data_IF_696080597700
#
_entry.id   IF_696080597700
#
_cell.length_a   1.000
_cell.length_b   1.000
_cell.length_c   1.000
_cell.angle_alpha   90.00
_cell.angle_beta   90.00
_cell.angle_gamma   90.00
#
_symmetry.space_group_name_H-M   'P 1'
#
loop_
_entity.id
_entity.type
_entity.pdbx_description
1 polymer ?
#
# COMPACT_ATOMS: atom_id res chain seq x y z
N UNK A 1 11.04 -0.58 12.09
CA UNK A 1 10.55 -1.81 12.69
C UNK A 1 11.04 -2.85 11.92
N UNK A 2 10.99 -4.20 12.29
CA UNK A 2 11.30 -5.29 11.64
C UNK A 2 9.74 -6.23 11.15
N UNK A 3 9.65 -6.07 10.07
CA UNK A 3 8.59 -7.02 8.86
C UNK A 3 10.04 -8.20 8.85
N UNK A 4 8.86 -9.32 8.96
CA UNK A 4 9.30 -10.82 8.33
C UNK A 4 9.21 -10.83 7.07
N UNK A 5 10.20 -11.67 6.63
CA UNK A 5 10.01 -11.92 4.94
C UNK A 5 8.75 -12.58 4.11
N UNK A 6 7.79 -13.30 4.87
CA UNK A 6 6.29 -13.23 4.71
C UNK A 6 5.31 -11.68 4.49
N UNK A 7 5.67 -10.89 5.59
CA UNK A 7 4.96 -9.62 5.54
C UNK A 7 5.09 -8.82 4.27
N UNK A 8 6.60 -8.85 4.30
CA UNK A 8 7.24 -7.83 3.11
C UNK A 8 7.10 -8.73 1.79
N UNK A 9 6.84 -9.70 1.29
CA UNK A 9 6.81 -10.21 0.07
C UNK A 9 5.04 -10.29 0.06
N UNK A 10 4.93 -10.17 0.82
CA UNK A 10 2.65 -10.03 0.89
C UNK A 10 2.72 -8.49 0.61
N UNK A 11 2.96 -7.25 1.12
CA UNK A 11 3.56 -6.19 1.05
C UNK A 11 3.36 -5.90 -0.34
N UNK A 12 4.77 -6.61 -0.99
CA UNK A 12 4.97 -6.24 -2.29
C UNK A 12 4.62 -6.98 -3.17
N UNK A 13 3.69 -7.92 -2.62
CA UNK A 13 2.56 -8.50 -3.78
C UNK A 13 1.01 -7.77 -3.97
N UNK A 14 0.91 -6.79 -2.82
CA UNK A 14 0.14 -5.86 -3.05
C UNK A 14 0.05 -4.76 -4.17
N UNK A 15 0.97 -4.24 -4.33
CA UNK A 15 1.89 -3.27 -4.61
C UNK A 15 2.26 -3.74 -6.19
N UNK A 16 2.58 -5.13 -6.54
CA UNK A 16 3.04 -5.32 -8.14
C UNK A 16 0.88 -5.43 -8.68
N UNK A 17 0.22 -5.49 -7.99
CA UNK A 17 -1.11 -5.47 -8.20
C UNK A 17 -1.97 -4.24 -8.55
N UNK A 18 -1.05 -3.28 -8.20
CA UNK A 18 -2.03 -1.84 -8.59
C UNK A 18 -3.33 -1.44 -7.68
N UNK A 19 -2.71 -2.09 -6.42
CA UNK A 19 -3.31 -1.78 -4.98
C UNK A 19 -2.96 -0.57 -4.08
N UNK A 20 -2.39 0.05 -4.78
CA UNK A 20 -1.57 1.07 -3.97
C UNK A 20 -1.80 2.28 -4.74
N UNK A 21 -1.40 3.38 -4.36
CA UNK A 21 -1.87 4.66 -5.10
C UNK A 21 -0.46 5.41 -4.07
N UNK A 22 0.45 5.97 -4.79
CA UNK A 22 1.59 6.72 -3.79
C UNK A 22 1.54 8.11 -5.03
N UNK A 23 1.38 9.05 -4.17
CA UNK A 23 1.28 10.65 -4.79
C UNK A 23 3.03 10.99 -5.57
N UNK A 24 2.95 11.82 -6.25
CA UNK A 24 4.35 12.09 -7.19
C UNK A 24 5.24 12.42 -6.24
N UNK A 25 4.65 13.32 -5.03
CA UNK A 25 6.47 13.32 -4.36
C UNK A 25 6.84 11.98 -3.29
N UNK A 26 6.01 10.92 -3.63
CA UNK A 26 6.48 9.95 -2.69
C UNK A 26 6.95 8.92 -3.72
N UNK A 27 6.38 8.44 -4.19
CA UNK A 27 6.44 7.06 -5.07
C UNK A 27 7.92 6.83 -5.36
N UNK A 28 8.87 7.75 -5.79
CA UNK A 28 9.99 7.09 -6.40
C UNK A 28 10.60 6.63 -5.01
N UNK A 29 10.62 7.75 -4.11
CA UNK A 29 11.48 7.32 -2.73
C UNK A 29 11.54 5.97 -2.12
N UNK A 30 9.88 5.84 -1.77
CA UNK A 30 8.91 5.15 -1.26
C UNK A 30 9.39 4.06 -2.28
N UNK A 31 9.21 3.71 -3.79
CA UNK A 31 9.97 2.60 -4.57
C UNK A 31 11.52 2.07 -3.83
N UNK A 32 12.35 2.99 -4.37
CA UNK A 32 13.57 2.41 -3.95
C UNK A 32 13.72 1.98 -2.46
N UNK A 33 13.50 2.57 -0.98
CA UNK A 33 13.35 2.04 0.15
C UNK A 33 13.16 0.50 -0.09
N UNK A 34 11.83 0.69 -0.48
CA UNK A 34 10.74 -1.15 -0.50
C UNK A 34 11.77 -1.98 -1.14
N UNK A 35 12.65 -1.60 -2.49
CA UNK A 35 13.13 -2.92 -3.24
C UNK A 35 14.85 -2.90 -2.40
N UNK A 36 14.88 -1.24 -1.87
CA UNK A 36 16.46 -2.25 -1.31
C UNK A 36 16.41 -2.62 0.22
N UNK A 37 14.95 -2.94 0.89
CA UNK A 37 14.29 -3.93 1.89
C UNK A 37 14.38 -5.17 1.54
N UNK A 38 13.30 -5.43 0.04
CA UNK A 38 13.54 -6.31 -0.67
C UNK A 38 15.24 -7.07 -0.80
N UNK A 39 16.00 -6.67 -1.13
CA UNK A 39 17.25 -6.99 -1.45
C UNK A 39 18.16 -7.09 0.07
N UNK A 40 17.91 -6.27 1.20
CA UNK A 40 18.61 -6.84 1.99
C UNK A 40 18.24 -8.21 2.89
N UNK A 41 16.85 -8.50 2.44
CA UNK A 41 16.40 -9.38 2.81
C UNK A 41 16.38 -10.92 1.80
N UNK A 42 17.01 -10.74 0.78
CA UNK A 42 17.50 -11.82 0.10
C UNK A 42 16.41 -12.07 -0.49
N UNK A 43 15.18 -11.87 -1.07
CA UNK A 43 13.79 -12.09 -1.29
C UNK A 43 13.87 -12.03 -2.92
N UNK A 44 13.73 -13.20 -3.53
CA UNK A 44 14.00 -13.19 -5.10
C UNK A 44 12.50 -12.43 -5.26
N UNK A 45 12.75 -12.10 -6.67
CA UNK A 45 11.52 -10.94 -6.94
C UNK A 45 11.74 -11.87 -8.66
N UNK A 46 10.51 -12.18 -9.19
CA UNK A 46 9.50 -11.85 -10.11
C UNK A 46 9.55 -11.06 -11.48
N UNK A 47 9.54 -10.00 -10.87
CA UNK A 47 8.96 -8.81 -11.34
C UNK A 47 9.24 -7.75 -10.22
N UNK A 48 9.90 -6.43 -10.91
CA UNK A 48 9.83 -5.17 -10.35
C UNK A 48 8.77 -4.37 -10.19
N UNK A 49 8.60 -3.75 -8.97
CA UNK A 49 7.91 -2.67 -9.20
C UNK A 49 8.09 -1.59 -10.02
N UNK A 50 7.45 -1.18 -10.80
CA UNK A 50 7.40 0.19 -11.92
C UNK A 50 6.30 1.00 -10.97
N UNK A 51 6.74 2.66 -11.46
CA UNK A 51 5.92 3.29 -11.04
C UNK A 51 4.63 3.66 -12.01
N UNK A 52 4.01 2.49 -12.50
CA UNK A 52 3.05 2.64 -12.97
C UNK A 52 2.21 1.84 -12.27
N UNK A 53 2.54 0.79 -11.40
CA UNK A 53 2.34 -0.32 -10.79
C UNK A 53 1.49 0.48 -9.68
N UNK A 54 2.27 1.61 -9.37
CA UNK A 54 1.85 2.94 -7.89
C UNK A 54 1.13 3.64 -8.27
N UNK A 55 0.61 3.35 -9.52
CA UNK A 55 -0.61 4.45 -9.86
C UNK A 55 -2.19 3.73 -9.93
N UNK A 56 -2.13 2.94 -8.87
CA UNK A 56 -3.24 2.55 -9.50
C UNK A 56 -5.00 3.42 -9.68
N UNK A 57 -5.73 2.89 -10.71
CA UNK A 57 -6.42 3.50 -11.14
C UNK A 57 -7.97 3.25 -9.89
N UNK A 58 -7.88 2.36 -9.08
CA UNK A 58 -8.89 1.69 -8.50
C UNK A 58 -7.79 1.11 -7.06
N UNK A 59 -7.31 2.06 -6.38
CA UNK A 59 -6.33 1.59 -5.34
C UNK A 59 -7.25 1.14 -4.10
N UNK A 60 -6.80 0.73 -2.91
CA UNK A 60 -7.19 0.79 -1.99
C UNK A 60 -6.29 1.09 -0.59
N UNK A 61 -5.30 1.08 -1.01
CA UNK A 61 -4.43 2.20 -0.08
C UNK A 61 -4.21 3.36 -0.94
N UNK A 62 -3.78 4.41 -0.21
CA UNK A 62 -3.27 5.62 -0.90
C UNK A 62 -2.67 5.93 0.07
N UNK A 63 -1.03 6.87 -0.44
CA UNK A 63 -0.28 7.16 0.51
C UNK A 63 0.10 8.60 -0.53
N UNK A 64 -0.15 10.01 0.67
CA UNK A 64 0.29 11.00 -0.35
C UNK A 64 0.96 12.08 0.57
N UNK A 65 1.71 13.14 0.10
CA UNK A 65 2.59 14.02 0.91
C UNK A 65 1.78 15.05 -0.12
N UNK A 66 1.24 16.53 0.40
CA UNK A 66 0.81 18.27 0.52
C UNK A 66 2.38 18.76 0.14
N UNK A 67 3.61 18.24 0.23
CA UNK A 67 4.56 18.55 -0.04
C UNK A 67 5.46 17.71 -0.57
N UNK A 68 6.48 18.30 -1.32
CA UNK A 68 7.76 17.36 -1.46
C UNK A 68 8.69 16.91 -0.25
N UNK A 69 8.68 15.83 -0.60
CA UNK A 69 10.03 15.00 0.27
C UNK A 69 11.05 14.74 0.16
N UNK A 70 12.26 14.79 0.93
CA UNK A 70 13.59 14.55 0.43
C UNK A 70 13.80 13.30 1.80
N UNK A 71 14.16 12.47 0.55
CA UNK A 71 14.21 11.10 0.67
C UNK A 71 15.79 11.18 0.71
N UNK A 72 17.17 11.58 0.84
CA UNK A 72 18.28 11.92 0.65
C UNK A 72 18.64 12.87 1.57
N UNK A 73 18.09 13.73 2.58
CA UNK A 73 18.13 14.83 3.39
C UNK A 73 19.71 15.88 2.76
N UNK A 74 19.58 16.18 1.13
CA UNK A 74 20.20 16.91 0.55
C UNK A 74 20.04 18.04 1.22
N UNK A 75 21.02 18.87 1.96
CA UNK A 75 20.55 20.27 2.82
C UNK A 75 19.63 21.00 1.77
N UNK A 76 19.18 20.98 1.42
CA UNK A 76 18.00 21.76 0.35
C UNK A 76 17.42 23.15 1.03
N UNK A 77 17.65 24.74 0.90
CA UNK A 77 17.67 25.69 1.39
C UNK A 77 16.41 25.66 1.18
N UNK A 78 15.24 24.89 0.65
CA UNK A 78 13.28 24.81 0.64
C UNK A 78 13.29 24.11 2.15
N UNK A 79 13.67 23.42 2.98
CA UNK A 79 13.34 22.68 3.98
C UNK A 79 12.83 23.59 5.30
N UNK A 80 13.47 24.76 5.57
CA UNK A 80 13.10 25.89 6.41
C UNK A 80 12.39 26.75 6.63
N UNK A 81 11.44 26.73 5.30
CA UNK A 81 11.01 27.46 5.10
C UNK A 81 8.75 27.28 4.44
N UNK A 82 8.98 25.62 4.53
CA UNK A 82 8.02 24.92 4.71
C UNK A 82 7.68 24.60 5.73
N UNK A 83 6.43 25.26 6.07
CA UNK A 83 5.55 25.45 7.61
C UNK A 83 6.34 25.35 8.67
N UNK A 84 7.13 26.23 9.18
CA UNK A 84 7.23 26.40 11.13
C UNK A 84 6.39 25.71 12.09
N UNK A 85 4.77 25.20 11.34
CA UNK A 85 4.36 24.77 12.59
C UNK A 85 4.56 23.09 12.80
N UNK A 86 5.27 23.22 13.88
CA UNK A 86 5.85 21.49 14.10
C UNK A 86 4.07 20.80 14.64
N UNK A 87 3.24 20.90 13.85
CA UNK A 87 2.13 20.39 14.22
C UNK A 87 1.72 19.81 12.82
N UNK A 88 2.38 20.74 11.99
CA UNK A 88 1.86 20.27 9.81
C UNK A 88 2.13 18.77 9.72
N UNK A 89 1.61 17.75 9.46
CA UNK A 89 1.86 16.49 9.07
C UNK A 89 1.21 16.08 7.34
N UNK A 90 2.34 16.58 6.34
CA UNK A 90 1.65 16.70 5.21
C UNK A 90 1.60 15.23 4.34
N UNK A 91 2.19 14.27 5.01
CA UNK A 91 1.99 12.81 4.29
C UNK A 91 0.89 11.99 5.04
N UNK A 92 -0.26 11.82 4.67
CA UNK A 92 -1.20 11.22 5.16
C UNK A 92 -1.43 9.50 4.32
N UNK A 93 -1.57 8.56 4.70
CA UNK A 93 -1.88 6.91 4.80
C UNK A 93 -3.57 6.88 4.89
N UNK A 94 -3.91 6.56 3.80
CA UNK A 94 -5.37 5.99 3.49
C UNK A 94 -5.40 4.47 3.49
N UNK A 95 -6.45 3.76 3.70
CA UNK A 95 -7.20 2.52 3.55
C UNK A 95 -8.46 2.65 3.06
N UNK A 96 -8.59 1.70 1.95
CA UNK A 96 -10.15 1.84 1.54
C UNK A 96 -10.30 -0.41 2.35
N UNK A 97 -11.37 -0.03 3.38
CA UNK A 97 -11.99 -1.11 3.99
C UNK A 97 -13.18 -1.26 3.03
N UNK A 98 -13.28 -2.83 2.69
CA UNK A 98 -14.69 -3.25 2.00
C UNK A 98 -15.62 -3.89 2.62
N UNK A 99 -16.82 -3.57 2.31
CA UNK A 99 -17.81 -3.78 3.28
C UNK A 99 -19.17 -4.89 2.60
N UNK A 100 -19.11 -6.20 2.67
CA UNK A 100 -20.10 -6.91 1.56
C UNK A 100 -21.51 -6.42 2.60
N UNK A 101 -22.36 -6.41 1.31
CA UNK A 101 -23.49 -5.77 1.80
C UNK A 101 -24.28 -6.79 0.59
N UNK A 102 -25.65 -7.34 1.26
CA UNK A 102 -26.30 -7.81 -0.01
C UNK A 102 -26.22 -7.53 -1.32
N UNK A 103 -26.48 -6.56 -1.42
CA UNK A 103 -26.74 -5.99 -2.90
C UNK A 103 -25.37 -5.27 -3.83
N UNK A 104 -24.29 -4.22 -3.04
CA UNK A 104 -23.67 -3.72 -3.51
C UNK A 104 -21.92 -3.89 -2.43
N UNK A 105 -21.07 -3.86 -2.94
CA UNK A 105 -19.78 -3.83 -1.75
C UNK A 105 -20.02 -2.35 -1.17
N UNK A 106 -19.63 -2.11 -0.33
CA UNK A 106 -19.37 -0.52 0.30
C UNK A 106 -18.13 -0.28 0.62
N UNK A 107 -17.38 1.00 -0.09
CA UNK A 107 -15.72 1.43 -0.18
C UNK A 107 -16.01 2.14 1.14
N UNK A 108 -15.24 2.15 2.50
CA UNK A 108 -14.63 2.91 3.72
C UNK A 108 -13.37 3.29 3.50
N UNK A 109 -13.33 4.71 3.16
CA UNK A 109 -11.84 5.05 3.51
C UNK A 109 -11.37 5.84 4.99
N UNK A 110 -10.45 5.45 5.37
CA UNK A 110 -10.25 5.71 6.85
C UNK A 110 -8.52 6.05 6.63
N UNK A 111 -8.37 6.88 7.61
CA UNK A 111 -6.58 7.67 7.41
C UNK A 111 -6.28 6.63 8.66
N UNK A 112 -5.27 6.33 8.16
CA UNK A 112 -4.25 5.18 9.12
C UNK A 112 -3.56 5.86 9.68
N UNK A 113 -2.81 7.26 9.35
CA UNK A 113 -1.77 7.54 9.93
C UNK A 113 -1.51 9.24 9.37
N UNK A 114 -0.92 9.68 9.90
CA UNK A 114 -0.46 11.73 9.47
C UNK A 114 1.04 11.25 9.89
N UNK A 115 1.69 11.74 8.62
CA UNK A 115 3.51 11.55 9.45
C UNK A 115 4.24 13.21 8.98
N UNK A 116 4.68 13.27 9.51
CA UNK A 116 5.79 14.56 8.81
C UNK A 116 6.82 14.02 8.46
N UNK A 117 7.20 15.28 7.26
CA UNK A 117 8.23 14.74 6.23
C UNK A 117 9.77 13.97 7.23
N UNK A 118 10.01 14.88 8.31
CA UNK A 118 11.45 13.98 9.02
C UNK A 118 10.68 12.67 9.01
N UNK A 119 9.55 12.10 9.42
CA UNK A 119 9.03 10.97 9.86
C UNK A 119 8.65 9.94 8.25
N UNK A 120 9.59 9.81 7.24
CA UNK A 120 8.84 9.71 5.82
C UNK A 120 9.25 7.97 6.35
N UNK A 121 10.19 7.49 6.85
CA UNK A 121 10.36 6.29 6.85
C UNK A 121 9.64 5.66 8.29
N UNK A 122 9.11 6.11 8.90
CA UNK A 122 7.85 5.41 9.74
C UNK A 122 6.69 5.52 9.20
N UNK A 123 6.26 6.48 8.11
CA UNK A 123 5.19 6.85 7.19
C UNK A 123 5.58 5.54 6.09
N UNK A 124 7.03 5.01 5.55
CA UNK A 124 6.56 3.73 4.93
C UNK A 124 6.57 2.65 5.77
N UNK A 125 7.01 2.21 7.15
CA UNK A 125 6.74 1.21 7.65
C UNK A 125 5.37 1.08 7.96
N UNK A 126 4.70 1.90 7.96
CA UNK A 126 3.23 2.09 8.18
C UNK A 126 2.25 1.61 6.45
N UNK A 127 3.08 2.07 6.02
CA UNK A 127 2.21 1.53 4.72
C UNK A 127 2.56 0.12 4.70
N UNK A 128 3.93 -0.51 5.13
CA UNK A 128 4.03 -2.17 4.83
C UNK A 128 3.49 -2.69 5.72
N UNK A 129 3.30 -2.43 7.24
CA UNK A 129 1.89 -2.62 8.10
C UNK A 129 0.98 -2.88 7.05
N UNK A 130 0.39 -1.90 6.94
CA UNK A 130 -1.28 -1.67 6.23
C UNK A 130 -0.98 -3.53 5.11
N UNK A 131 -0.45 -3.00 4.45
CA UNK A 131 -0.34 -4.12 3.19
C UNK A 131 -0.44 -5.32 3.55
N UNK A 132 1.05 -5.32 4.70
CA UNK A 132 0.66 -7.09 5.25
C UNK A 132 -0.17 -7.48 6.10
N UNK A 133 -0.83 -6.73 6.64
CA UNK A 133 -2.18 -6.96 7.27
C UNK A 133 -3.37 -7.89 7.00
N UNK A 134 -3.24 -9.12 7.43
CA UNK A 134 -4.52 -10.59 6.77
C UNK A 134 -5.73 -9.73 7.28
N UNK A 135 -6.13 -8.77 7.59
CA UNK A 135 -7.60 -8.36 8.29
C UNK A 135 -8.00 -7.45 7.26
N UNK A 136 -6.73 -6.77 6.38
CA UNK A 136 -7.35 -5.32 4.82
C UNK A 136 -6.67 -6.61 3.91
N UNK A 137 -6.04 -6.88 3.31
CA UNK A 137 -5.33 -7.73 2.34
C UNK A 137 -5.57 -9.63 2.70
N UNK A 138 -5.87 -10.23 1.81
CA UNK A 138 -5.73 -11.55 1.30
C UNK A 138 -5.80 -12.39 0.31
N UNK A 139 -5.08 -13.31 0.00
CA UNK A 139 -4.70 -14.49 -0.95
C UNK A 139 -6.33 -14.53 -1.36
N UNK A 140 -6.76 -15.11 -2.10
CA UNK A 140 -7.49 -16.00 -2.83
C UNK A 140 -6.99 -17.14 -3.24
N UNK A 141 -7.39 -18.41 -2.01
CA UNK A 141 -6.97 -19.78 -2.40
C UNK A 141 -6.95 -20.66 -3.88
N UNK A 142 -7.98 -19.99 -4.04
CA UNK A 142 -8.40 -20.56 -5.56
C UNK A 142 -7.09 -19.94 -7.13
N UNK A 143 -6.79 -18.36 -7.21
CA UNK A 143 -6.31 -18.12 -8.25
C UNK A 143 -4.83 -17.42 -7.75
N UNK A 144 -4.42 -17.30 -6.19
CA UNK A 144 -3.86 -17.02 -5.47
C UNK A 144 -3.46 -15.43 -5.74
N UNK A 145 -4.46 -14.45 -6.23
CA UNK A 145 -4.49 -12.69 -6.15
C UNK A 145 -4.79 -12.65 -5.00
N UNK A 146 -4.39 -11.24 -4.68
CA UNK A 146 -4.25 -10.22 -3.35
C UNK A 146 -5.54 -9.54 -3.50
N UNK A 147 -6.30 -9.61 -2.83
CA UNK A 147 -7.37 -8.42 -2.42
C UNK A 147 -7.91 -8.36 -1.71
N UNK A 148 -8.50 -7.10 -1.48
CA UNK A 148 -9.32 -6.51 -0.29
C UNK A 148 -9.62 -7.52 0.65
N UNK A 149 -9.94 -7.74 1.97
CA UNK A 149 -10.48 -8.75 2.39
C UNK A 149 -11.79 -8.65 2.51
N UNK A 150 -12.82 -8.05 2.40
CA UNK A 150 -14.06 -7.97 1.88
C UNK A 150 -14.62 -8.75 0.43
N UNK A 151 -13.35 -8.52 -0.26
CA UNK A 151 -13.70 -9.29 -1.69
C UNK A 151 -13.61 -10.44 -1.83
N UNK A 152 -13.47 -11.34 -0.60
CA UNK A 152 -13.37 -12.98 -0.30
C UNK A 152 -14.38 -13.09 0.75
N UNK A 153 -15.33 -14.51 -0.02
CA UNK A 153 -15.75 -15.25 0.88
C UNK A 153 -15.81 -15.84 1.85
N UNK A 154 -16.63 -16.88 2.96
CA UNK A 154 -16.55 -17.50 3.61
C UNK A 154 -15.58 -18.34 3.76
N UNK A 155 -15.30 -18.93 1.88
CA UNK A 155 -14.02 -20.04 1.83
C UNK A 155 -12.53 -19.16 1.38
N UNK A 156 -12.60 -17.93 1.71
CA UNK A 156 -11.43 -17.36 0.43
C UNK A 156 -11.41 -17.47 -0.32
N UNK A 157 -12.25 -17.50 -0.80
CA UNK A 157 -12.25 -17.43 -2.64
C UNK A 157 -12.62 -15.89 -2.92
N UNK A 158 -12.26 -15.67 -4.03
CA UNK A 158 -12.67 -14.11 -4.45
C UNK A 158 -13.84 -14.26 -5.75
N UNK A 159 -15.21 -13.24 -5.28
CA UNK A 159 -16.25 -13.34 -6.65
C UNK A 159 -16.01 -14.00 -7.89
N UNK A 160 -14.74 -13.14 -8.55
CA UNK A 160 -14.24 -13.98 -9.99
C UNK A 160 -14.60 -15.61 -10.16
N UNK A 161 -13.61 -16.30 -9.09
CA UNK A 161 -13.47 -17.41 -8.85
C UNK A 161 -14.71 -18.11 -8.33
N UNK A 162 -15.80 -17.74 -7.77
CA UNK A 162 -17.08 -18.22 -7.02
C UNK A 162 -17.84 -18.58 -8.48
N UNK A 163 -17.89 -17.37 -9.35
CA UNK A 163 -18.91 -17.22 -10.51
C UNK A 163 -18.59 -18.63 -11.45
N UNK A 164 -16.86 -18.79 -11.41
CA UNK A 164 -16.53 -19.88 -12.84
C UNK A 164 -16.99 -21.02 -11.92
N UNK A 165 -17.02 -21.31 -10.56
CA UNK A 165 -16.99 -22.78 -9.90
C UNK A 165 -18.48 -22.84 -9.70
N UNK A 166 -19.06 -22.02 -9.93
CA UNK A 166 -21.21 -21.99 -10.04
C UNK A 166 -21.44 -22.11 -11.35
N UNK A 167 -20.52 -22.26 -12.51
CA UNK A 167 -20.81 -22.64 -13.71
C UNK A 167 -21.90 -21.20 -14.36
N UNK A 168 -21.78 -19.96 -13.84
CA UNK A 168 -22.29 -19.00 -14.85
C UNK A 168 -21.58 -18.12 -15.31
N UNK A 169 -21.29 -18.61 -16.63
CA UNK A 169 -20.35 -17.97 -17.69
C UNK A 169 -21.70 -16.90 -17.92
#
# INVERSE_FOLDING_TARGET
MILTTKQLTQAYGVMLQGLVSLDDNLRQGVLVYIESLMLEQGIKREKYLSLDDLNGHYPYVCMGSYMPIDFFNVDSPCSMAACNDQSFKPISLKLCTVIQNEHKPVHRWHTVGTFRCDDIVGAIDALLETLSNDGFFKQCVTCNTIRPAGYLGHDQVCNCCSDELLGVA
#
